data_IF_835991016956
#
_entry.id   IF_835991016956
#
_cell.length_a   1.000
_cell.length_b   1.000
_cell.length_c   1.000
_cell.angle_alpha   90.00
_cell.angle_beta   90.00
_cell.angle_gamma   90.00
#
_symmetry.space_group_name_H-M   'P 1'
#
loop_
_entity.id
_entity.type
_entity.pdbx_description
1 polymer ?
#
# COMPACT_ATOMS: atom_id res chain seq x y z
N UNK A 1 8.77 18.27 -12.43
CA UNK A 1 9.18 17.39 -11.90
C UNK A 1 7.66 16.49 -10.91
N UNK A 2 7.85 15.07 -11.79
CA UNK A 2 6.65 14.14 -10.88
C UNK A 2 7.25 14.16 -9.38
N UNK A 3 5.96 14.63 -8.82
CA UNK A 3 6.37 14.30 -7.39
C UNK A 3 6.58 13.00 -6.93
N UNK A 4 7.39 12.39 -5.43
CA UNK A 4 7.68 10.76 -5.30
C UNK A 4 5.69 10.24 -5.38
N UNK A 5 6.05 9.06 -5.81
CA UNK A 5 4.61 8.24 -5.42
C UNK A 5 4.67 7.07 -4.56
N UNK A 6 3.16 7.29 -4.28
CA UNK A 6 2.76 6.68 -3.05
C UNK A 6 2.10 5.39 -3.79
N UNK A 7 3.14 4.04 -3.68
CA UNK A 7 3.12 2.68 -4.44
C UNK A 7 2.56 1.70 -3.74
N UNK A 8 1.34 1.33 -3.77
CA UNK A 8 1.09 -0.30 -2.77
C UNK A 8 1.50 -1.50 -4.13
N UNK A 9 2.67 -1.88 -3.27
CA UNK A 9 3.18 -3.01 -3.99
C UNK A 9 2.96 -4.43 -3.09
N UNK A 10 2.54 -5.02 -3.66
CA UNK A 10 1.45 -6.14 -2.77
C UNK A 10 0.94 -7.49 -3.33
N UNK A 11 1.43 -9.10 -2.56
CA UNK A 11 0.72 -9.79 -2.97
C UNK A 11 -0.99 -10.07 -2.90
N UNK A 12 -1.57 -10.75 -3.98
CA UNK A 12 -2.70 -11.41 -3.06
C UNK A 12 -2.82 -12.41 -3.78
N UNK A 13 -4.06 -13.62 -2.83
CA UNK A 13 -4.83 -14.45 -3.23
C UNK A 13 -5.34 -14.60 -4.45
N UNK A 14 -6.00 -15.41 -5.35
CA UNK A 14 -6.55 -15.13 -6.62
C UNK A 14 -8.31 -14.44 -6.41
N UNK A 15 -8.70 -14.80 -5.18
CA UNK A 15 -9.71 -14.05 -4.28
C UNK A 15 -9.54 -12.55 -3.57
N UNK A 16 -8.33 -12.46 -3.81
CA UNK A 16 -8.18 -10.98 -3.19
C UNK A 16 -8.25 -10.82 -1.83
N UNK A 17 -7.17 -12.06 -0.79
CA UNK A 17 -6.86 -11.82 0.21
C UNK A 17 -5.17 -11.02 0.40
N UNK A 18 -4.71 -10.32 1.30
CA UNK A 18 -3.06 -10.20 1.59
C UNK A 18 -2.98 -11.36 2.49
N UNK A 19 -3.43 -12.01 3.50
CA UNK A 19 -2.89 -12.68 4.53
C UNK A 19 -4.65 -13.35 4.97
N UNK A 20 -4.18 -14.62 5.71
CA UNK A 20 -5.32 -15.21 6.51
C UNK A 20 -5.83 -14.32 7.62
N UNK A 21 -6.96 -14.43 8.22
CA UNK A 21 -7.20 -13.94 9.50
C UNK A 21 -6.62 -13.64 10.74
N UNK A 22 -5.48 -14.40 10.59
CA UNK A 22 -4.85 -14.26 11.78
C UNK A 22 -3.29 -13.42 11.25
N UNK A 23 -3.55 -13.23 10.05
CA UNK A 23 -1.75 -12.58 9.60
C UNK A 23 -1.14 -13.26 9.03
N UNK A 24 -1.43 -14.46 8.74
CA UNK A 24 -0.35 -15.56 8.33
C UNK A 24 -0.60 -15.40 6.25
N UNK A 25 0.73 -15.92 6.53
CA UNK A 25 1.30 -15.97 4.58
C UNK A 25 1.63 -16.75 4.32
N UNK A 26 1.21 -17.88 4.87
CA UNK A 26 1.37 -19.51 4.52
C UNK A 26 1.26 -20.17 2.84
N UNK A 27 0.38 -19.64 1.96
CA UNK A 27 0.14 -19.44 0.73
C UNK A 27 1.04 -18.93 -0.22
N UNK A 28 1.78 -17.72 0.09
CA UNK A 28 2.99 -17.34 -0.50
C UNK A 28 4.39 -17.89 -0.39
N UNK A 29 4.53 -19.69 0.38
CA UNK A 29 5.51 -20.43 0.83
C UNK A 29 5.37 -21.53 -0.62
N UNK A 30 6.07 -21.19 -1.43
CA UNK A 30 5.33 -22.14 -2.60
C UNK A 30 6.73 -21.64 -3.48
N UNK A 31 7.52 -22.51 -4.51
CA UNK A 31 8.97 -22.46 -4.92
C UNK A 31 8.63 -21.38 -6.18
N UNK A 32 9.44 -20.74 -6.06
CA UNK A 32 9.63 -19.47 -6.94
C UNK A 32 10.78 -19.76 -7.88
N UNK A 33 10.30 -20.27 -9.04
CA UNK A 33 10.73 -20.89 -10.27
C UNK A 33 11.47 -19.81 -10.95
N UNK A 34 11.01 -18.64 -11.04
CA UNK A 34 11.26 -17.47 -11.68
C UNK A 34 11.78 -15.78 -11.34
N UNK A 35 12.09 -16.15 -9.86
CA UNK A 35 13.25 -14.92 -9.30
C UNK A 35 11.95 -14.36 -8.57
N UNK A 36 12.59 -13.13 -8.42
CA UNK A 36 11.77 -11.90 -7.27
C UNK A 36 10.24 -11.51 -7.76
N UNK A 37 9.53 -11.85 -8.79
CA UNK A 37 8.68 -11.18 -9.85
C UNK A 37 8.94 -9.45 -10.34
N UNK A 38 10.28 -9.04 -9.96
CA UNK A 38 11.01 -7.66 -10.40
C UNK A 38 10.48 -6.95 -8.86
N UNK A 39 11.40 -7.55 -7.47
CA UNK A 39 10.90 -7.12 -5.93
C UNK A 39 12.03 -6.39 -6.20
N UNK A 40 13.16 -6.75 -6.52
CA UNK A 40 14.54 -5.83 -6.63
C UNK A 40 14.68 -4.61 -7.24
N UNK A 41 14.16 -5.17 -8.62
CA UNK A 41 14.01 -3.68 -9.18
C UNK A 41 13.22 -2.87 -8.89
N UNK A 42 11.71 -3.03 -8.34
CA UNK A 42 11.20 -2.06 -7.68
C UNK A 42 11.68 -1.55 -6.40
N UNK A 43 12.86 -2.33 -5.48
CA UNK A 43 13.00 -1.80 -4.18
C UNK A 43 14.58 -0.80 -4.91
N UNK A 44 14.92 -0.75 -5.79
CA UNK A 44 15.95 0.01 -5.82
C UNK A 44 15.00 1.49 -6.69
N UNK A 45 14.32 1.73 -6.87
CA UNK A 45 12.85 2.87 -6.82
C UNK A 45 12.60 3.34 -5.88
N UNK A 46 12.54 2.96 -4.61
CA UNK A 46 12.21 3.61 -3.02
C UNK A 46 13.29 3.65 -2.22
N UNK A 47 12.52 4.73 -1.09
CA UNK A 47 13.49 5.06 0.13
C UNK A 47 13.11 5.05 0.78
N UNK A 48 11.17 5.12 0.73
CA UNK A 48 10.85 5.18 1.73
C UNK A 48 9.38 3.88 2.14
N UNK A 49 9.17 3.53 3.17
CA UNK A 49 7.92 2.37 3.50
C UNK A 49 6.95 2.83 4.45
N UNK A 50 5.76 2.61 4.20
CA UNK A 50 4.68 2.70 5.01
C UNK A 50 3.66 1.76 5.38
N UNK A 51 3.95 1.31 6.73
CA UNK A 51 2.98 0.51 7.88
C UNK A 51 1.90 0.34 8.56
N UNK A 52 1.08 -0.23 8.33
CA UNK A 52 -0.29 -0.49 9.20
C UNK A 52 0.37 -1.27 10.58
N UNK A 53 0.48 -1.07 11.72
CA UNK A 53 1.19 -1.54 13.15
C UNK A 53 0.45 -2.86 12.79
N UNK A 54 -0.20 -3.43 12.44
CA UNK A 54 -0.56 -5.15 12.64
C UNK A 54 0.54 -5.51 11.36
N UNK A 55 0.69 -5.23 10.44
CA UNK A 55 1.41 -5.80 9.34
C UNK A 55 3.06 -5.20 9.90
N UNK A 56 3.39 -4.54 10.24
CA UNK A 56 4.94 -3.78 10.89
C UNK A 56 4.84 -5.25 11.96
N UNK A 57 4.00 -5.44 13.20
CA UNK A 57 4.30 -6.45 13.88
C UNK A 57 4.28 -7.89 13.43
N UNK A 58 3.23 -8.55 12.14
CA UNK A 58 4.51 -9.10 11.82
C UNK A 58 5.62 -9.39 10.92
N UNK A 59 6.13 -8.30 10.42
CA UNK A 59 7.45 -7.95 9.61
C UNK A 59 8.49 -8.07 10.63
N UNK A 60 7.94 -7.86 11.56
CA UNK A 60 9.39 -7.99 12.78
C UNK A 60 9.98 -9.46 13.31
N UNK A 61 8.09 -10.49 13.72
CA UNK A 61 8.43 -11.55 12.96
C UNK A 61 9.44 -12.55 12.55
N UNK A 62 9.54 -11.80 11.24
CA UNK A 62 10.27 -11.69 10.16
C UNK A 62 12.02 -11.40 10.07
N UNK A 63 12.12 -10.20 10.57
CA UNK A 63 13.42 -9.81 10.85
C UNK A 63 14.24 -10.48 11.75
N UNK A 64 15.47 -11.07 11.31
CA UNK A 64 16.36 -11.95 11.76
C UNK A 64 16.64 -11.37 12.80
N UNK A 65 17.12 -12.27 14.24
CA UNK A 65 17.07 -11.71 15.53
C UNK A 65 19.01 -10.81 15.44
N UNK A 66 18.83 -9.69 15.39
CA UNK A 66 19.74 -8.45 15.05
C UNK A 66 19.05 -6.99 15.15
N UNK A 67 18.07 -7.04 15.12
CA UNK A 67 17.53 -5.01 15.18
C UNK A 67 17.26 -4.63 13.79
N UNK A 68 16.06 -4.45 13.10
CA UNK A 68 15.78 -4.04 12.07
C UNK A 68 15.26 -4.52 10.84
N UNK A 69 13.77 -3.78 10.29
CA UNK A 69 13.34 -4.63 9.33
C UNK A 69 14.04 -5.50 7.94
N UNK A 70 15.31 -5.33 8.15
CA UNK A 70 16.09 -5.70 7.05
C UNK A 70 16.13 -5.09 5.76
N UNK A 71 15.85 -4.25 5.56
CA UNK A 71 15.41 -3.22 4.64
C UNK A 71 16.68 -1.99 4.09
N UNK A 72 17.61 -2.12 4.79
CA UNK A 72 18.83 -1.12 5.21
C UNK A 72 18.47 -0.02 5.47
N UNK A 73 19.61 0.83 5.97
CA UNK A 73 20.06 1.72 6.88
C UNK A 73 19.37 3.26 6.07
N UNK A 74 19.53 3.12 4.27
CA UNK A 74 18.51 4.17 3.86
C UNK A 74 17.43 4.01 3.73
N UNK A 75 16.26 3.10 4.08
CA UNK A 75 14.85 3.52 3.79
C UNK A 75 14.47 3.77 5.14
N UNK A 76 13.74 5.03 5.24
CA UNK A 76 12.95 5.63 5.99
C UNK A 76 11.84 4.80 6.35
N UNK A 77 11.61 4.46 7.34
CA UNK A 77 10.33 3.25 7.73
C UNK A 77 9.19 3.96 8.63
N UNK A 78 7.97 4.61 8.59
CA UNK A 78 6.66 5.01 9.27
C UNK A 78 5.84 3.52 9.25
N UNK A 79 5.28 3.77 10.44
CA UNK A 79 4.28 2.70 10.95
C UNK A 79 3.35 3.89 11.60
N UNK A 80 1.85 3.61 11.14
CA UNK A 80 1.00 4.26 11.31
C UNK A 80 0.24 3.82 12.68
N UNK A 81 0.36 4.60 13.62
CA UNK A 81 -0.33 4.18 14.96
C UNK A 81 -1.11 5.14 15.84
N UNK A 82 -2.17 5.40 16.63
CA UNK A 82 -2.55 5.79 17.59
C UNK A 82 -1.98 5.58 18.60
N UNK A 83 -1.50 4.29 18.70
CA UNK A 83 -1.09 3.58 20.12
C UNK A 83 0.69 3.28 20.17
N UNK A 84 1.31 3.99 19.68
CA UNK A 84 3.02 3.76 19.40
C UNK A 84 3.72 2.96 20.77
N UNK A 85 4.56 1.97 20.89
CA UNK A 85 4.82 1.20 21.70
C UNK A 85 5.93 2.23 22.20
N UNK A 86 6.05 1.59 24.00
CA UNK A 86 6.98 2.75 25.00
C UNK A 86 8.54 2.14 23.96
N UNK A 87 8.92 1.31 23.37
CA UNK A 87 10.54 0.99 23.08
C UNK A 87 9.82 1.21 21.15
N UNK A 88 10.70 2.07 20.65
CA UNK A 88 10.65 1.65 19.55
C UNK A 88 12.23 1.33 18.59
N UNK A 89 12.39 0.30 17.40
CA UNK A 89 13.14 0.70 16.56
C UNK A 89 13.93 1.79 16.03
N UNK A 90 15.01 1.98 16.23
CA UNK A 90 15.93 2.97 15.62
C UNK A 90 15.37 3.48 14.20
N UNK A 91 14.92 2.53 13.23
CA UNK A 91 15.00 2.90 12.10
C UNK A 91 13.35 2.89 11.80
N UNK A 92 12.77 3.20 12.57
CA UNK A 92 11.23 3.36 12.55
C UNK A 92 10.40 4.48 13.26
N UNK A 93 9.83 5.50 12.18
CA UNK A 93 9.39 6.49 13.09
C UNK A 93 7.74 6.11 13.17
N UNK A 94 6.98 6.30 14.06
CA UNK A 94 5.57 5.87 14.36
C UNK A 94 4.66 7.43 14.06
N UNK A 95 3.84 7.28 13.32
CA UNK A 95 3.18 7.83 12.80
C UNK A 95 1.90 8.32 12.88
N UNK A 96 0.99 9.22 13.65
CA UNK A 96 -0.20 9.46 14.19
C UNK A 96 -1.07 10.99 13.48
N UNK A 97 -0.34 11.26 12.82
CA UNK A 97 -0.53 12.76 12.39
C UNK A 97 -1.96 12.06 11.55
N UNK A 98 -2.77 13.52 10.67
CA UNK A 98 -3.55 12.93 9.45
C UNK A 98 -2.74 12.97 8.05
N UNK A 99 -3.33 11.72 7.50
CA UNK A 99 -3.02 10.72 6.12
C UNK A 99 -2.26 12.21 5.39
N UNK A 100 -3.29 13.34 4.57
CA UNK A 100 -3.25 13.89 3.76
C UNK A 100 -1.84 15.06 4.17
N UNK A 101 -1.85 15.13 5.44
CA UNK A 101 -0.72 16.04 5.79
C UNK A 101 0.76 15.51 5.89
N UNK A 102 0.74 14.10 6.17
CA UNK A 102 1.63 13.18 6.42
C UNK A 102 2.07 13.09 4.55
N UNK A 103 1.41 12.97 3.79
CA UNK A 103 1.63 12.64 2.24
C UNK A 103 2.37 13.87 2.14
N UNK A 104 1.40 15.17 1.74
CA UNK A 104 2.07 16.26 1.38
C UNK A 104 3.65 16.27 2.31
N UNK A 105 3.55 16.37 3.37
CA UNK A 105 5.41 16.29 3.83
C UNK A 105 6.27 15.92 3.11
N UNK A 106 5.78 14.25 3.14
CA UNK A 106 6.72 13.46 2.59
C UNK A 106 6.95 13.67 0.98
N UNK A 107 6.21 14.25 0.10
CA UNK A 107 6.02 14.59 -1.35
C UNK A 107 6.84 16.15 -1.39
N UNK A 108 6.99 16.85 -0.26
CA UNK A 108 7.36 17.81 -0.73
C UNK A 108 8.70 18.25 -0.44
N UNK A 109 9.41 17.21 0.09
CA UNK A 109 11.42 16.19 0.32
C UNK A 109 11.32 15.43 -1.03
N UNK A 110 12.64 15.61 -1.24
CA UNK A 110 13.61 15.10 -2.38
C UNK A 110 13.55 13.87 -2.19
N UNK A 111 13.17 13.04 -3.45
CA UNK A 111 13.56 11.75 -2.52
C UNK A 111 12.79 10.50 -3.73
N UNK A 112 13.03 9.19 -3.69
CA UNK A 112 12.57 8.22 -4.70
C UNK A 112 10.67 8.19 -4.08
N UNK A 113 10.28 6.85 -4.94
CA UNK A 113 8.68 6.29 -4.15
C UNK A 113 9.43 5.92 -3.22
N UNK A 114 7.63 6.01 -2.76
CA UNK A 114 7.56 5.54 -1.15
C UNK A 114 6.40 4.31 -1.33
N UNK A 115 6.90 3.21 -0.47
CA UNK A 115 5.94 1.70 -0.91
C UNK A 115 5.27 1.75 0.25
N UNK A 116 3.78 1.63 -0.20
CA UNK A 116 2.67 0.92 1.23
C UNK A 116 2.63 -0.39 0.96
N UNK A 117 3.32 -0.68 2.25
CA UNK A 117 3.57 -2.33 2.45
C UNK A 117 2.40 -2.65 3.04
N UNK A 118 1.50 -2.20 3.51
CA UNK A 118 0.31 -2.25 3.97
C UNK A 118 -0.04 -2.47 5.76
N UNK A 119 -0.84 -3.44 5.95
CA UNK A 119 -2.08 -4.02 5.33
C UNK A 119 -3.09 -3.59 4.75
N UNK A 120 -4.49 -3.94 4.46
CA UNK A 120 -5.30 -3.79 3.94
C UNK A 120 -6.36 -2.58 4.47
N UNK A 121 -6.64 -2.51 5.92
CA UNK A 121 -7.19 -1.11 6.87
C UNK A 121 -5.75 0.18 6.34
N UNK A 122 -4.44 -0.12 6.31
CA UNK A 122 -3.92 1.37 6.25
C UNK A 122 -3.89 1.91 4.69
N UNK A 123 -3.86 0.39 3.50
CA UNK A 123 -4.46 1.15 2.70
C UNK A 123 -5.48 1.75 2.03
N UNK A 124 -6.35 1.15 2.51
CA UNK A 124 -8.09 1.11 2.66
C UNK A 124 -7.82 3.06 2.85
N UNK A 125 -7.19 3.05 3.96
CA UNK A 125 -7.49 4.84 4.47
C UNK A 125 -6.38 6.08 3.44
N UNK A 126 -5.38 5.52 3.15
CA UNK A 126 -4.77 5.81 2.04
C UNK A 126 -5.38 6.19 0.69
N UNK A 127 -6.23 5.23 0.30
CA UNK A 127 -6.73 5.65 -0.71
C UNK A 127 -8.04 6.25 -0.85
N UNK A 128 -8.61 6.19 0.49
CA UNK A 128 -9.48 7.04 0.76
C UNK A 128 -9.57 8.39 0.98
N UNK A 129 -8.17 8.57 1.47
CA UNK A 129 -7.54 10.32 1.29
C UNK A 129 -6.98 10.63 0.16
N UNK A 130 -7.28 9.59 -1.08
CA UNK A 130 -6.63 9.87 -2.29
C UNK A 130 -4.70 10.21 -2.42
N UNK A 131 -4.25 9.89 -1.69
CA UNK A 131 -2.71 9.43 -1.71
C UNK A 131 -2.31 8.77 -2.10
N UNK A 132 -3.00 7.18 -2.32
CA UNK A 132 -2.11 6.44 -3.38
C UNK A 132 -2.38 6.52 -4.98
N UNK A 133 -1.03 6.98 -5.27
CA UNK A 133 -1.25 6.88 -6.97
C UNK A 133 -0.74 6.08 -7.79
N UNK A 134 -0.31 4.38 -6.94
CA UNK A 134 -0.17 3.39 -8.10
C UNK A 134 -0.35 2.48 -7.01
N UNK A 135 -1.19 0.97 -7.97
CA UNK A 135 -1.16 -0.25 -7.19
C UNK A 135 -0.56 -1.38 -8.28
N UNK A 136 0.63 -1.92 -7.52
CA UNK A 136 0.91 -3.54 -8.42
C UNK A 136 1.09 -4.21 -7.46
N UNK A 137 0.20 -5.54 -8.05
CA UNK A 137 -1.06 -6.32 -7.42
C UNK A 137 -0.21 -7.45 -8.11
N UNK A 138 0.12 -8.31 -7.27
CA UNK A 138 0.55 -9.95 -7.55
C UNK A 138 -0.18 -10.54 -7.51
N UNK A 139 -0.96 -10.94 -8.03
CA UNK A 139 -1.78 -12.63 -7.74
C UNK A 139 -1.60 -13.62 -8.03
N UNK A 140 -1.25 -14.17 -7.30
CA UNK A 140 -0.64 -15.60 -6.53
C UNK A 140 -1.84 -16.55 -7.39
N UNK A 141 -2.31 -17.62 -7.87
CA UNK A 141 -2.98 -18.78 -8.51
C UNK A 141 -3.93 -19.86 -7.62
N UNK A 142 -3.76 -19.04 -6.47
CA UNK A 142 -4.73 -19.79 -5.08
C UNK A 142 -5.55 -18.80 -4.38
N UNK A 143 -7.06 -19.79 -4.14
CA UNK A 143 -7.91 -19.32 -2.88
C UNK A 143 -7.68 -19.62 -2.06
N UNK A 144 -7.94 -18.78 -1.01
CA UNK A 144 -8.09 -19.07 -0.07
C UNK A 144 -9.19 -19.06 1.30
N UNK A 145 -10.55 -18.66 0.40
CA UNK A 145 -11.54 -18.42 0.94
C UNK A 145 -11.67 -17.19 1.76
N UNK A 146 -11.12 -17.01 2.69
CA UNK A 146 -11.35 -15.76 4.06
C UNK A 146 -10.08 -15.36 4.52
N UNK A 147 -10.33 -14.19 4.93
CA UNK A 147 -8.68 -13.53 4.98
C UNK A 147 -8.98 -12.06 5.30
N UNK A 148 -7.63 -11.51 5.64
CA UNK A 148 -7.46 -10.00 5.34
C UNK A 148 -7.85 -9.54 3.60
N UNK A 149 -8.41 -8.81 3.74
CA UNK A 149 -9.06 -8.22 2.26
C UNK A 149 -7.74 -7.13 1.68
N UNK A 150 -7.24 -7.24 0.55
CA UNK A 150 -6.25 -6.12 -0.14
C UNK A 150 -6.66 -4.73 0.54
N UNK A 151 -8.08 -4.41 0.14
CA UNK A 151 -8.53 -3.14 0.67
C UNK A 151 -9.94 -3.37 1.86
N UNK A 152 -9.52 -2.48 2.65
CA UNK A 152 -10.49 -3.15 4.01
C UNK A 152 -11.76 -2.86 3.58
N UNK A 153 -12.93 -3.56 3.87
CA UNK A 153 -14.76 -3.39 2.99
C UNK A 153 -15.10 -2.09 3.51
N UNK A 154 -15.06 -1.54 2.76
CA UNK A 154 -16.18 0.23 2.89
C UNK A 154 -17.03 0.62 1.59
N UNK A 155 -17.75 1.37 1.60
CA UNK A 155 -18.69 1.60 0.58
C UNK A 155 -17.14 3.32 -0.57
N UNK A 156 -17.02 2.61 -1.30
CA UNK A 156 -16.29 3.38 -2.23
C UNK A 156 -16.79 2.96 -3.98
N UNK A 157 -15.85 3.64 -4.57
CA UNK A 157 -15.77 3.61 -6.17
C UNK A 157 -14.59 4.35 -6.48
N UNK A 158 -13.60 3.85 -6.92
CA UNK A 158 -12.20 3.92 -7.76
C UNK A 158 -12.11 3.62 -8.63
N UNK A 159 -12.02 4.59 -9.80
CA UNK A 159 -11.27 3.87 -10.95
C UNK A 159 -10.06 3.81 -10.95
N UNK A 160 -9.82 2.81 -11.70
CA UNK A 160 -8.03 2.41 -11.81
C UNK A 160 -7.58 2.40 -13.64
N UNK A 161 -6.76 2.86 -13.86
CA UNK A 161 -5.72 2.31 -15.38
C UNK A 161 -5.16 1.40 -15.78
N UNK A 162 -5.85 0.94 -16.24
CA UNK A 162 -4.12 -0.11 -15.96
C UNK A 162 -2.68 0.11 -16.99
N UNK A 163 -1.89 -0.33 -16.49
CA UNK A 163 -0.16 0.47 -17.07
C UNK A 163 0.28 -0.77 -17.93
N UNK A 164 0.16 -1.72 -16.86
CA UNK A 164 0.82 -3.11 -17.57
C UNK A 164 0.04 -4.54 -16.74
N UNK A 165 -0.02 -5.41 -17.71
CA UNK A 165 -0.14 -6.92 -16.79
C UNK A 165 1.29 -7.51 -17.53
N UNK A 166 1.72 -8.62 -16.72
CA UNK A 166 2.50 -9.75 -16.99
C UNK A 166 2.54 -11.37 -16.20
N UNK A 167 2.03 -11.89 -17.01
CA UNK A 167 2.40 -13.46 -16.34
C UNK A 167 3.82 -13.41 -15.78
N UNK A 168 3.76 -14.80 -15.25
CA UNK A 168 4.92 -15.56 -15.46
C UNK A 168 4.64 -16.92 -15.02
N UNK A 169 5.67 -18.10 -15.71
CA UNK A 169 5.68 -19.34 -15.99
C UNK A 169 4.93 -20.26 -14.55
N UNK A 170 5.05 -19.55 -13.44
CA UNK A 170 4.49 -20.68 -12.37
C UNK A 170 2.39 -19.89 -11.96
N UNK A 171 2.28 -19.71 -12.80
CA UNK A 171 0.81 -18.65 -12.88
C UNK A 171 0.56 -17.63 -12.28
N UNK A 172 1.61 -16.93 -11.80
CA UNK A 172 1.60 -15.40 -10.69
C UNK A 172 1.51 -14.60 -11.87
N UNK A 173 0.23 -13.49 -12.05
CA UNK A 173 -0.12 -12.33 -12.72
C UNK A 173 0.43 -10.86 -11.85
N UNK A 174 1.10 -10.51 -12.39
CA UNK A 174 1.44 -8.97 -11.92
C UNK A 174 0.52 -7.79 -12.72
N UNK A 175 -0.27 -7.32 -12.25
CA UNK A 175 -0.83 -5.96 -12.90
C UNK A 175 -0.50 -5.00 -12.07
N UNK A 176 -0.31 -3.71 -13.14
CA UNK A 176 -0.08 -2.77 -12.64
C UNK A 176 -1.12 -1.41 -12.70
N UNK A 177 -1.42 -0.67 -11.87
CA UNK A 177 -2.64 0.05 -12.24
C UNK A 177 -2.37 1.58 -11.62
N UNK A 178 -2.23 2.45 -12.18
CA UNK A 178 -2.57 4.09 -11.76
C UNK A 178 -4.14 4.02 -11.02
N UNK A 179 -4.20 5.04 -10.57
CA UNK A 179 -5.26 5.08 -9.65
C UNK A 179 -5.72 6.48 -10.18
N UNK A 180 -6.72 6.43 -10.61
CA UNK A 180 -7.41 7.72 -11.48
C UNK A 180 -8.22 8.75 -10.49
N UNK A 181 -7.61 9.73 -10.59
CA UNK A 181 -8.19 10.79 -9.66
C UNK A 181 -9.75 11.65 -10.27
N UNK A 182 -10.40 10.91 -9.38
CA UNK A 182 -10.86 11.71 -10.40
C UNK A 182 -11.73 13.17 -9.94
N UNK A 183 -11.65 13.99 -11.10
CA UNK A 183 -11.70 15.64 -11.48
C UNK A 183 -12.98 15.65 -10.77
N UNK A 184 -13.01 16.60 -9.50
CA UNK A 184 -13.85 17.30 -8.89
C UNK A 184 -14.75 17.87 -9.68
N UNK A 185 -16.25 17.70 -10.12
CA UNK A 185 -17.29 17.95 -10.61
C UNK A 185 -17.94 19.43 -10.24
N UNK A 186 -17.30 20.27 -10.99
CA UNK A 186 -17.73 21.76 -10.40
C UNK A 186 -18.87 22.08 -9.92
N UNK A 187 -19.25 22.40 -8.32
CA UNK A 187 -19.95 22.54 -7.80
C UNK A 187 -20.98 23.47 -8.42
N UNK A 188 -22.34 22.64 -9.34
CA UNK A 188 -23.34 23.13 -10.07
C UNK A 188 -24.11 24.04 -9.29
N UNK A 189 -23.79 25.78 -9.47
CA UNK A 189 -24.37 26.98 -8.30
C UNK A 189 -26.02 26.39 -8.68
N UNK A 190 -25.94 26.30 -7.10
CA UNK A 190 -27.73 26.46 -6.82
C UNK A 190 -28.26 27.23 -7.41
N UNK A 191 -29.76 26.95 -8.42
CA UNK A 191 -30.38 27.81 -9.14
C UNK A 191 -31.26 28.30 -7.69
N UNK A 192 -31.26 29.62 -7.39
CA UNK A 192 -31.64 30.35 -6.81
C UNK A 192 -33.01 30.98 -6.86
N UNK A 193 -34.16 30.10 -6.50
CA UNK A 193 -35.66 30.23 -6.78
C UNK A 193 -35.80 31.49 -7.00
N UNK A 194 -36.06 32.62 -8.06
CA UNK A 194 -36.98 33.46 -7.77
C UNK A 194 -38.43 33.55 -7.41
N UNK A 195 -38.71 34.41 -5.62
CA UNK A 195 -39.97 34.63 -5.09
C UNK A 195 -40.99 34.57 -5.98
N UNK A 196 -42.09 33.90 -6.20
CA UNK A 196 -43.42 34.46 -7.19
C UNK A 196 -43.62 35.52 -6.46
N UNK A 197 -44.25 36.66 -7.06
CA UNK A 197 -45.29 37.38 -6.32
C UNK A 197 -46.49 36.92 -6.70
#
# INVERSE_FOLDING_TARGET
MSGRKIIAYIATSADGFIARRDGSVDWLDRPRTVGDYGMGAFFKTIDTILWGRKTYAVGLKFAKAGGGLGYGAEVKNYVFSHRPPKKQAPDVEFVSQPINEFAKRLRANPGKNIWMMGGGGIIASFLDAGEIDEFIVHVIPTFIGEGIPLIAPRHRLVALKLLSARDFPDGVVRLHYAVERQKEKPKTAAKKEKPKK
#
